data_IF_663417822241
#
_entry.id   IF_663417822241
#
_cell.length_a   1.000
_cell.length_b   1.000
_cell.length_c   1.000
_cell.angle_alpha   90.00
_cell.angle_beta   90.00
_cell.angle_gamma   90.00
#
_symmetry.space_group_name_H-M   'P 1'
#
loop_
_entity.id
_entity.type
_entity.pdbx_description
1 polymer ?
#
# COMPACT_ATOMS: atom_id res chain seq x y z
N UNK A 1 -56.93 11.01 -39.45
CA UNK A 1 -55.77 11.07 -39.69
C UNK A 1 -55.26 11.87 -38.43
N UNK A 2 -54.95 11.46 -37.36
CA UNK A 2 -54.79 12.65 -35.74
C UNK A 2 -53.97 11.34 -34.94
N UNK A 3 -53.28 10.46 -35.26
CA UNK A 3 -52.66 9.32 -34.09
C UNK A 3 -51.70 9.47 -34.56
N UNK A 4 -50.61 10.07 -34.93
CA UNK A 4 -49.28 9.76 -35.38
C UNK A 4 -48.29 11.04 -34.94
N UNK A 5 -49.09 11.78 -34.05
CA UNK A 5 -48.11 13.32 -33.54
C UNK A 5 -48.26 12.61 -32.35
N UNK A 6 -49.06 11.98 -31.66
CA UNK A 6 -48.34 11.64 -30.00
C UNK A 6 -47.54 10.35 -29.96
N UNK A 7 -46.95 9.64 -31.11
CA UNK A 7 -46.21 8.67 -30.71
C UNK A 7 -44.46 9.30 -30.70
N UNK A 8 -44.27 10.00 -31.36
CA UNK A 8 -43.24 10.94 -32.17
C UNK A 8 -42.59 11.66 -30.43
N UNK A 9 -43.93 12.32 -29.70
CA UNK A 9 -43.68 12.95 -28.42
C UNK A 9 -42.97 12.03 -27.36
N UNK A 10 -43.63 10.78 -27.43
CA UNK A 10 -43.15 9.69 -26.47
C UNK A 10 -42.09 9.40 -26.45
N UNK A 11 -41.56 9.29 -27.48
CA UNK A 11 -39.94 8.50 -28.13
C UNK A 11 -39.06 9.51 -27.90
N UNK A 12 -39.36 10.88 -27.78
CA UNK A 12 -38.54 11.79 -27.42
C UNK A 12 -38.67 12.08 -26.35
N UNK A 13 -39.60 12.34 -24.80
CA UNK A 13 -38.96 12.03 -24.10
C UNK A 13 -38.65 10.51 -23.44
N UNK A 14 -38.55 9.90 -23.73
CA UNK A 14 -37.77 8.11 -22.95
C UNK A 14 -36.14 8.31 -23.73
N UNK A 15 -36.03 9.01 -24.93
CA UNK A 15 -34.82 9.26 -24.94
C UNK A 15 -33.99 10.06 -24.16
N UNK A 16 -35.03 11.64 -24.17
CA UNK A 16 -34.60 12.35 -22.68
C UNK A 16 -34.42 11.91 -21.71
N UNK A 17 -34.83 10.71 -20.89
CA UNK A 17 -35.13 10.47 -19.59
C UNK A 17 -33.70 9.15 -19.79
N UNK A 18 -33.18 8.55 -21.26
CA UNK A 18 -31.90 7.60 -21.39
C UNK A 18 -30.52 8.72 -21.59
N UNK A 19 -30.71 10.10 -21.79
CA UNK A 19 -29.49 10.67 -21.74
C UNK A 19 -29.00 11.78 -20.50
N UNK A 20 -29.78 11.50 -19.36
CA UNK A 20 -29.47 11.66 -17.80
C UNK A 20 -28.72 10.63 -17.45
N UNK A 21 -28.10 10.16 -18.25
CA UNK A 21 -26.72 8.72 -17.72
C UNK A 21 -25.86 9.80 -17.07
N UNK A 22 -25.68 9.04 -16.00
CA UNK A 22 -25.01 9.26 -14.66
C UNK A 22 -23.80 10.32 -14.84
N UNK A 23 -23.84 11.30 -14.86
CA UNK A 23 -22.54 12.44 -15.03
C UNK A 23 -21.94 11.86 -13.04
N UNK A 24 -21.56 10.75 -13.54
CA UNK A 24 -20.41 10.03 -12.24
C UNK A 24 -19.30 11.35 -12.19
N UNK A 25 -20.08 12.58 -11.27
CA UNK A 25 -19.09 13.83 -11.05
C UNK A 25 -17.84 13.10 -10.35
N UNK A 26 -16.79 12.88 -11.14
CA UNK A 26 -15.32 11.76 -10.52
C UNK A 26 -15.42 12.88 -9.24
N UNK A 27 -15.44 12.69 -7.82
CA UNK A 27 -14.63 13.18 -6.51
C UNK A 27 -13.95 13.63 -6.88
N UNK A 28 -13.38 14.50 -6.66
CA UNK A 28 -11.48 14.81 -6.14
C UNK A 28 -10.94 14.33 -5.42
N UNK A 29 -9.62 13.19 -5.33
CA UNK A 29 -9.31 12.67 -4.41
C UNK A 29 -8.91 13.15 -3.34
N UNK A 30 -9.31 13.17 -1.63
CA UNK A 30 -8.84 14.24 -1.06
C UNK A 30 -7.34 13.49 -0.41
N UNK A 31 -6.86 14.31 0.70
CA UNK A 31 -5.41 13.80 0.90
C UNK A 31 -5.29 12.16 1.88
N UNK A 32 -6.70 12.10 2.39
CA UNK A 32 -6.85 10.86 2.93
C UNK A 32 -6.97 9.61 1.57
N UNK A 33 -7.53 9.46 0.85
CA UNK A 33 -8.43 8.78 -0.18
C UNK A 33 -6.34 8.53 -1.07
N UNK A 34 -5.73 9.12 -1.10
CA UNK A 34 -4.19 9.02 -1.86
C UNK A 34 -3.48 8.59 -0.89
N UNK A 35 -3.73 8.84 0.86
CA UNK A 35 -3.10 7.66 1.84
C UNK A 35 -3.32 6.67 1.77
N UNK A 36 -5.22 6.48 1.70
CA UNK A 36 -5.34 5.07 1.67
C UNK A 36 -5.01 4.12 0.29
N UNK A 37 -4.51 4.84 -0.75
CA UNK A 37 -4.04 3.90 -2.28
C UNK A 37 -2.49 3.40 -1.76
N UNK A 38 -1.51 4.92 -0.88
CA UNK A 38 -0.33 4.07 -0.14
C UNK A 38 0.07 3.04 0.45
N UNK A 39 -1.16 3.16 1.38
CA UNK A 39 -1.19 1.96 2.35
C UNK A 39 -1.41 1.02 1.68
N UNK A 40 -2.41 0.63 0.80
CA UNK A 40 -2.74 -0.47 -0.31
C UNK A 40 -1.84 -0.76 -1.18
N UNK A 41 -0.58 0.09 -1.64
CA UNK A 41 0.18 -0.32 -2.74
C UNK A 41 1.10 -1.12 -1.77
N UNK A 42 1.16 -0.53 -0.66
CA UNK A 42 2.68 -0.99 0.74
C UNK A 42 2.03 -2.63 1.01
N UNK A 43 1.11 -2.85 1.41
CA UNK A 43 0.44 -3.82 1.55
C UNK A 43 0.36 -4.82 0.85
N UNK A 44 0.13 -4.33 -0.39
CA UNK A 44 -0.05 -5.64 -1.58
C UNK A 44 1.57 -6.12 -2.03
N UNK A 45 2.66 -5.08 -2.02
CA UNK A 45 4.09 -5.22 -2.50
C UNK A 45 4.82 -6.38 -0.78
N UNK A 46 4.41 -5.83 0.23
CA UNK A 46 4.83 -6.60 1.33
C UNK A 46 4.25 -8.20 1.78
N UNK A 47 3.05 -8.41 1.32
CA UNK A 47 2.43 -9.54 1.19
C UNK A 47 2.41 -10.42 -0.34
N UNK A 48 2.78 -9.53 -0.86
CA UNK A 48 3.91 -10.11 -2.03
C UNK A 48 5.25 -10.77 -1.69
N UNK A 49 6.39 -10.47 -1.26
CA UNK A 49 7.25 -10.58 -0.95
C UNK A 49 7.41 -11.39 0.48
N UNK A 50 6.39 -11.45 1.16
CA UNK A 50 6.20 -12.31 2.37
C UNK A 50 5.57 -13.65 1.24
N UNK A 51 4.60 -13.90 0.89
CA UNK A 51 4.09 -14.81 0.22
C UNK A 51 5.19 -15.38 -1.26
N UNK A 52 5.93 -14.97 -1.53
CA UNK A 52 7.10 -15.41 -2.61
C UNK A 52 8.68 -15.36 -2.07
N UNK A 53 8.97 -15.39 -0.32
CA UNK A 53 9.85 -15.49 0.53
C UNK A 53 10.64 -16.69 0.17
N UNK A 54 11.84 -17.32 -0.60
CA UNK A 54 12.27 -18.73 -0.61
C UNK A 54 12.56 -18.97 0.96
N UNK A 55 12.82 -18.41 1.87
CA UNK A 55 13.01 -18.72 2.94
C UNK A 55 11.88 -18.90 4.16
N UNK A 56 10.42 -18.25 3.62
CA UNK A 56 9.71 -19.28 4.56
C UNK A 56 9.03 -20.24 4.24
N UNK A 57 9.04 -20.78 5.36
CA UNK A 57 8.16 -22.28 5.69
C UNK A 57 6.87 -22.48 6.37
N UNK A 58 5.61 -22.75 6.11
CA UNK A 58 5.48 -22.99 4.66
C UNK A 58 4.63 -21.70 3.97
N UNK A 59 4.27 -21.53 2.93
CA UNK A 59 3.88 -20.51 2.56
C UNK A 59 2.31 -19.53 3.54
N UNK A 60 2.37 -18.94 3.86
CA UNK A 60 1.03 -18.20 4.82
C UNK A 60 -0.08 -18.17 3.37
N UNK A 61 -1.35 -19.22 2.99
CA UNK A 61 -1.67 -18.59 2.13
C UNK A 61 -2.66 -16.90 2.38
N UNK A 62 -2.49 -16.54 3.84
CA UNK A 62 -3.16 -15.70 3.90
C UNK A 62 -3.00 -14.34 3.50
N UNK A 63 -0.77 -13.90 2.99
CA UNK A 63 -0.31 -13.71 2.91
C UNK A 63 -1.05 -13.37 1.16
N UNK A 64 -1.61 -14.68 0.71
CA UNK A 64 -1.46 -14.63 -1.04
C UNK A 64 -2.96 -13.94 -1.48
N UNK A 65 -3.83 -13.88 -0.28
CA UNK A 65 -5.49 -13.41 -0.17
C UNK A 65 -5.45 -12.17 -0.36
N UNK A 66 -4.58 -12.24 1.14
CA UNK A 66 -4.23 -10.29 1.09
C UNK A 66 -4.05 -9.63 0.45
N UNK A 67 -2.84 -10.10 -0.54
CA UNK A 67 -1.98 -9.00 -1.27
C UNK A 67 -3.51 -8.91 -2.75
N UNK A 68 -4.07 -10.63 -3.43
CA UNK A 68 -4.93 -9.93 -4.09
C UNK A 68 -6.32 -9.04 -3.97
N UNK A 69 -7.00 -9.25 -2.59
CA UNK A 69 -7.91 -8.49 -2.41
C UNK A 69 -7.25 -7.28 -1.84
N UNK A 70 -6.29 -6.47 -1.53
CA UNK A 70 -5.43 -4.90 -1.63
C UNK A 70 -5.28 -4.33 -2.85
N UNK A 71 -4.79 -5.39 -4.23
CA UNK A 71 -4.86 -5.06 -5.37
C UNK A 71 -6.03 -4.97 -5.67
N UNK A 72 -6.84 -5.70 -5.91
CA UNK A 72 -8.16 -5.40 -6.36
C UNK A 72 -8.59 -4.23 -5.73
N UNK A 73 -8.34 -3.90 -4.32
CA UNK A 73 -9.16 -2.50 -3.68
C UNK A 73 -8.32 -1.29 -4.08
N UNK A 74 -7.09 -1.23 -4.27
CA UNK A 74 -5.92 -1.04 -5.25
C UNK A 74 -6.78 -0.20 -6.37
N UNK A 75 -6.97 -0.65 -7.43
CA UNK A 75 -7.24 -0.78 -8.96
C UNK A 75 -8.87 -0.57 -8.52
N UNK A 76 -9.81 -0.89 -7.69
CA UNK A 76 -11.31 0.14 -7.76
C UNK A 76 -11.03 1.19 -7.21
N UNK A 77 -10.78 1.48 -6.26
CA UNK A 77 -10.37 2.84 -5.24
C UNK A 77 -9.92 4.34 -6.50
N UNK A 78 -8.35 3.71 -6.92
CA UNK A 78 -7.87 4.10 -8.06
C UNK A 78 -8.24 4.74 -9.06
N UNK A 79 -9.18 3.76 -9.95
CA UNK A 79 -10.72 4.25 -10.93
C UNK A 79 -11.56 4.99 -10.75
N UNK A 80 -12.05 4.95 -9.52
CA UNK A 80 -13.36 5.63 -8.96
C UNK A 80 -12.60 6.50 -8.84
N UNK A 81 -11.54 7.16 -8.34
CA UNK A 81 -11.27 8.40 -8.34
C UNK A 81 -10.53 9.75 -9.26
N UNK A 82 -10.52 8.48 -10.63
CA UNK A 82 -10.18 9.10 -12.31
C UNK A 82 -8.65 9.20 -11.80
N UNK A 83 -8.03 8.36 -11.15
CA UNK A 83 -6.41 8.27 -11.06
C UNK A 83 -6.27 7.34 -11.81
N UNK A 84 -5.93 7.43 -13.46
CA UNK A 84 -5.77 6.66 -14.39
C UNK A 84 -4.28 6.55 -14.71
N UNK A 85 -3.23 7.05 -14.27
CA UNK A 85 -2.47 6.82 -14.09
C UNK A 85 -2.09 5.40 -13.24
N UNK A 86 -2.28 5.99 -12.08
CA UNK A 86 -2.01 4.92 -10.68
C UNK A 86 -3.04 3.92 -11.25
N UNK A 87 -3.95 3.94 -11.60
CA UNK A 87 -5.29 2.53 -12.23
C UNK A 87 -4.25 1.56 -13.28
N UNK A 88 -3.63 2.17 -14.60
CA UNK A 88 -2.93 1.62 -15.48
C UNK A 88 -1.74 0.57 -14.86
N UNK A 89 -0.48 1.78 -13.78
CA UNK A 89 -0.02 0.99 -13.28
C UNK A 89 -0.40 -0.28 -12.26
N UNK A 90 -1.18 0.37 -11.34
CA UNK A 90 -1.79 -1.37 -10.22
C UNK A 90 -2.21 -2.42 -11.32
N UNK A 91 -2.79 -1.91 -12.73
CA UNK A 91 -3.16 -3.37 -13.60
C UNK A 91 -1.47 -3.92 -14.44
N UNK A 92 -0.21 -2.99 -14.77
CA UNK A 92 0.84 -3.75 -14.53
C UNK A 92 1.09 -4.35 -13.77
N UNK A 93 0.88 -4.02 -12.29
CA UNK A 93 1.88 -4.68 -11.19
C UNK A 93 1.31 -6.40 -10.78
N UNK A 94 -0.24 -5.97 -11.49
CA UNK A 94 -1.10 -7.29 -11.32
C UNK A 94 -0.62 -8.38 -12.27
N UNK A 95 -0.10 -7.82 -14.01
CA UNK A 95 0.23 -8.68 -14.39
C UNK A 95 1.83 -9.33 -13.78
N UNK A 96 2.88 -8.56 -13.51
CA UNK A 96 4.22 -8.73 -12.84
C UNK A 96 4.46 -10.19 -11.71
N UNK A 97 2.93 -9.56 -10.99
CA UNK A 97 2.38 -10.54 -9.58
C UNK A 97 2.18 -11.98 -10.18
N UNK A 98 1.42 -11.61 -11.65
CA UNK A 98 1.36 -13.33 -12.18
C UNK A 98 2.02 -13.96 -13.18
N UNK A 99 3.20 -12.96 -13.32
CA UNK A 99 4.52 -13.56 -13.46
C UNK A 99 5.21 -14.11 -12.41
N UNK A 100 4.93 -13.78 -11.07
CA UNK A 100 5.57 -14.60 -10.16
C UNK A 100 4.44 -16.31 -9.75
N UNK A 101 3.92 -16.18 -10.98
CA UNK A 101 2.81 -17.33 -10.12
C UNK A 101 3.87 -19.25 -10.62
N UNK A 102 4.71 -19.33 -11.52
CA UNK A 102 5.80 -19.57 -11.83
C UNK A 102 7.41 -19.94 -11.30
N UNK A 103 7.20 -19.10 -9.60
CA UNK A 103 8.56 -19.39 -9.05
C UNK A 103 8.34 -20.23 -8.63
N UNK A 104 9.45 -21.32 -7.90
CA UNK A 104 9.31 -22.44 -7.11
C UNK A 104 9.46 -22.18 -5.78
N UNK A 105 8.42 -22.72 -5.59
CA UNK A 105 7.58 -22.71 -3.75
C UNK A 105 8.16 -24.06 -3.09
N UNK A 106 9.19 -23.92 -3.00
CA UNK A 106 10.26 -24.73 -1.94
C UNK A 106 11.39 -25.01 -2.42
N UNK A 107 11.90 -25.30 -1.16
CA UNK A 107 13.76 -24.42 -0.46
C UNK A 107 14.61 -25.78 -1.17
N UNK A 108 14.02 -26.93 -1.83
CA UNK A 108 14.54 -27.53 -2.47
C UNK A 108 14.50 -27.25 -4.47
N UNK A 109 13.15 -26.85 -4.62
CA UNK A 109 13.07 -26.06 -5.87
C UNK A 109 13.85 -24.75 -6.46
N UNK A 110 14.70 -24.05 -4.96
CA UNK A 110 14.61 -22.64 -5.41
C UNK A 110 16.28 -22.77 -5.49
N UNK A 111 17.18 -23.58 -5.18
CA UNK A 111 18.47 -23.78 -5.32
C UNK A 111 18.40 -24.23 -6.83
N UNK A 112 17.68 -24.85 -7.43
CA UNK A 112 18.15 -25.25 -9.36
C UNK A 112 17.13 -23.74 -10.12
N UNK A 113 16.14 -23.00 -9.03
CA UNK A 113 15.86 -21.85 -9.93
C UNK A 113 16.09 -20.17 -9.48
N UNK A 114 17.46 -20.39 -9.53
CA UNK A 114 17.58 -18.77 -8.79
C UNK A 114 17.57 -18.06 -9.98
N UNK A 115 17.64 -18.18 -10.98
CA UNK A 115 17.78 -17.12 -12.40
C UNK A 115 16.06 -16.46 -12.23
N UNK A 116 14.78 -17.46 -12.15
CA UNK A 116 13.25 -16.67 -12.44
C UNK A 116 13.19 -15.65 -10.82
N UNK A 117 13.83 -15.96 -9.53
CA UNK A 117 13.67 -14.30 -8.88
C UNK A 117 14.87 -13.17 -9.13
N UNK A 118 15.91 -13.34 -9.75
CA UNK A 118 16.04 -12.08 -9.55
C UNK A 118 15.50 -11.46 -11.17
N UNK A 119 15.00 -12.24 -12.16
CA UNK A 119 14.46 -11.66 -13.07
C UNK A 119 12.50 -10.42 -12.91
N UNK A 120 12.06 -11.66 -11.94
CA UNK A 120 10.84 -11.30 -12.18
C UNK A 120 10.22 -10.12 -10.59
N UNK A 121 10.74 -11.13 -9.75
CA UNK A 121 11.10 -9.16 -8.26
C UNK A 121 10.98 -8.05 -8.70
N UNK A 122 12.40 -7.75 -9.30
CA UNK A 122 12.61 -6.48 -9.72
C UNK A 122 11.72 -5.84 -10.49
N UNK A 123 10.76 -6.57 -11.17
CA UNK A 123 9.81 -5.83 -12.21
C UNK A 123 8.44 -5.79 -10.88
N UNK A 124 7.94 -6.27 -10.40
CA UNK A 124 6.80 -6.18 -9.03
C UNK A 124 7.56 -5.07 -8.80
N UNK A 125 8.72 -5.06 -7.99
CA UNK A 125 9.38 -3.93 -7.06
C UNK A 125 9.21 -2.30 -7.54
N UNK A 126 10.29 -2.27 -9.17
CA UNK A 126 10.12 -1.28 -10.16
C UNK A 126 8.46 -0.70 -9.62
N UNK A 127 7.60 -1.72 -10.31
CA UNK A 127 6.16 -1.57 -10.61
C UNK A 127 5.38 -0.71 -9.31
N UNK A 128 5.84 -1.27 -8.39
CA UNK A 128 5.50 -0.86 -6.77
C UNK A 128 6.27 0.77 -6.66
N UNK A 129 7.66 0.74 -6.99
CA UNK A 129 7.99 2.28 -7.24
C UNK A 129 7.62 3.19 -7.55
N UNK A 130 7.15 2.57 -8.89
CA UNK A 130 6.24 4.03 -10.00
C UNK A 130 4.94 4.36 -8.92
N UNK A 131 4.13 3.41 -8.56
CA UNK A 131 3.18 3.55 -8.11
C UNK A 131 3.32 4.36 -6.70
N UNK A 132 4.29 4.12 -6.08
CA UNK A 132 4.45 5.19 -4.73
C UNK A 132 5.12 6.29 -5.18
N UNK A 133 5.81 6.50 -6.37
CA UNK A 133 6.13 8.04 -6.63
C UNK A 133 4.71 9.07 -6.62
N UNK A 134 3.62 7.81 -7.91
CA UNK A 134 3.10 8.85 -8.10
C UNK A 134 2.16 8.46 -7.17
N UNK A 135 1.59 8.31 -6.65
CA UNK A 135 1.11 8.56 -5.26
C UNK A 135 1.67 9.47 -4.08
N UNK A 136 3.30 9.22 -4.19
CA UNK A 136 4.09 10.76 -3.56
C UNK A 136 3.43 11.95 -3.95
N UNK A 137 3.86 12.22 -5.31
CA UNK A 137 3.18 13.52 -6.02
C UNK A 137 1.62 13.90 -5.84
N UNK A 138 0.87 12.73 -5.90
CA UNK A 138 -0.28 13.51 -5.97
C UNK A 138 -0.91 13.59 -4.85
N UNK A 139 0.08 13.31 -3.39
CA UNK A 139 -0.68 13.41 -1.88
C UNK A 139 -0.27 14.89 -1.63
N UNK A 140 1.30 15.73 -2.48
CA UNK A 140 1.81 16.49 -2.01
C UNK A 140 0.73 17.72 -2.67
N UNK A 141 0.30 17.76 -3.71
CA UNK A 141 -1.01 18.78 -4.50
C UNK A 141 -2.08 18.57 -4.01
N UNK A 142 -2.30 17.91 -2.80
CA UNK A 142 -3.71 17.72 -1.95
C UNK A 142 -3.24 19.49 -1.28
N UNK A 143 -5.04 19.66 -0.89
CA UNK A 143 -4.77 21.15 0.01
C UNK A 143 -4.50 20.53 1.31
N UNK A 144 -3.81 21.30 2.08
CA UNK A 144 -2.91 20.95 3.88
C UNK A 144 -4.22 20.14 4.41
N UNK A 145 -4.37 19.61 4.88
CA UNK A 145 -5.05 18.65 6.09
C UNK A 145 -4.15 19.66 7.35
N UNK A 146 -5.13 19.11 8.33
CA UNK A 146 -4.42 19.72 9.49
C UNK A 146 -3.26 18.84 9.76
N UNK A 147 -2.32 19.69 10.58
CA UNK A 147 -0.77 19.53 11.56
C UNK A 147 -1.04 17.99 11.43
N UNK A 148 -2.04 17.88 12.07
CA UNK A 148 -2.19 16.33 13.17
C UNK A 148 -2.20 15.13 11.66
N UNK A 149 -2.77 14.73 10.86
CA UNK A 149 -3.18 14.36 10.04
C UNK A 149 -1.80 13.81 8.95
N UNK A 150 -1.55 15.10 8.67
CA UNK A 150 -0.48 15.07 8.02
C UNK A 150 0.78 14.40 8.79
N UNK A 151 0.89 14.61 10.05
CA UNK A 151 2.25 13.82 10.97
C UNK A 151 1.58 12.28 11.09
N UNK A 152 0.55 12.24 11.18
CA UNK A 152 0.42 10.35 11.49
C UNK A 152 0.17 9.94 10.27
N UNK A 153 -0.25 10.64 8.68
CA UNK A 153 0.70 10.01 7.84
C UNK A 153 1.94 9.48 7.38
N UNK A 154 2.58 10.50 7.44
CA UNK A 154 4.12 10.75 7.74
C UNK A 154 4.43 9.45 8.39
N UNK A 155 4.34 9.20 9.83
CA UNK A 155 4.21 7.99 10.96
C UNK A 155 4.09 6.98 10.42
N UNK A 156 2.88 6.30 9.46
CA UNK A 156 2.29 5.51 8.95
C UNK A 156 3.46 5.19 7.46
N UNK A 157 3.90 6.03 6.76
CA UNK A 157 4.56 5.98 5.49
C UNK A 157 5.84 5.78 6.39
N UNK A 158 6.84 6.27 7.28
CA UNK A 158 8.04 5.79 7.99
C UNK A 158 7.76 4.60 8.13
N UNK A 159 6.98 3.64 8.61
CA UNK A 159 7.19 2.72 9.14
C UNK A 159 6.30 1.30 8.24
N UNK A 160 5.91 2.00 7.30
CA UNK A 160 5.25 1.06 5.74
C UNK A 160 6.96 0.62 4.80
N UNK A 161 7.82 1.81 4.80
CA UNK A 161 8.85 1.95 4.32
C UNK A 161 10.21 1.14 5.14
N UNK A 162 9.90 0.87 6.40
CA UNK A 162 10.66 0.02 7.35
C UNK A 162 10.32 -1.02 6.94
N UNK A 163 9.12 -1.76 7.07
CA UNK A 163 8.50 -2.89 6.81
C UNK A 163 9.53 -3.34 5.51
N UNK A 164 8.53 -2.73 4.86
CA UNK A 164 9.21 -2.95 2.78
C UNK A 164 10.60 -3.41 3.20
N UNK A 165 11.91 -2.52 3.60
CA UNK A 165 13.23 -2.32 3.95
C UNK A 165 13.59 -3.62 4.55
N UNK A 166 12.79 -4.27 5.31
CA UNK A 166 13.12 -5.55 6.13
C UNK A 166 12.38 -6.37 5.38
N UNK A 167 11.31 -6.79 4.55
CA UNK A 167 11.04 -7.71 3.87
C UNK A 167 11.88 -7.85 2.63
N UNK A 168 12.38 -6.66 1.98
CA UNK A 168 13.34 -7.04 0.53
C UNK A 168 14.66 -7.39 1.31
N UNK A 169 15.29 -7.55 2.41
CA UNK A 169 16.56 -7.48 3.12
C UNK A 169 16.48 -9.69 3.53
N UNK A 170 15.24 -10.18 2.80
CA UNK A 170 15.64 -11.69 2.85
C UNK A 170 15.53 -12.00 1.00
N UNK A 171 15.96 -11.05 0.19
CA UNK A 171 16.38 -11.49 -0.98
C UNK A 171 17.49 -11.00 -1.57
N UNK A 172 18.47 -11.66 -0.84
CA UNK A 172 20.25 -11.36 -0.69
C UNK A 172 20.81 -11.26 -2.34
N UNK A 173 19.96 -11.92 -3.24
CA UNK A 173 20.54 -12.14 -4.59
C UNK A 173 19.69 -11.64 -5.38
N UNK A 174 18.98 -10.77 -5.23
CA UNK A 174 18.15 -9.54 -5.85
C UNK A 174 19.65 -8.76 -6.11
N UNK A 175 19.82 -7.91 -7.02
CA UNK A 175 20.27 -6.30 -7.70
C UNK A 175 19.53 -4.99 -7.21
N UNK A 176 19.05 -5.36 -5.67
CA UNK A 176 18.15 -4.29 -5.34
C UNK A 176 18.71 -3.82 -4.23
N UNK A 177 20.11 -3.51 -4.63
CA UNK A 177 20.46 -2.74 -3.69
C UNK A 177 20.15 -1.07 -4.05
N UNK A 178 19.26 -1.25 -5.00
CA UNK A 178 18.77 0.71 -5.22
C UNK A 178 17.38 0.78 -4.28
N UNK A 179 16.77 -0.45 -3.81
CA UNK A 179 15.67 -0.37 -3.44
C UNK A 179 15.37 -0.44 -1.35
N UNK A 180 16.85 -1.31 -1.55
CA UNK A 180 17.14 -1.39 0.28
C UNK A 180 17.44 -0.38 0.79
N UNK A 181 17.04 -0.06 2.01
CA UNK A 181 17.68 0.88 3.15
C UNK A 181 18.66 0.53 3.46
N UNK A 182 20.08 1.16 3.75
CA UNK A 182 21.18 1.03 4.04
C UNK A 182 20.99 0.91 5.41
N UNK A 183 22.11 0.58 6.43
CA UNK A 183 21.96 0.27 7.91
C UNK A 183 21.98 1.43 8.42
N UNK A 184 22.28 2.50 7.89
CA UNK A 184 22.26 4.23 8.20
C UNK A 184 20.90 4.86 8.18
N UNK A 185 20.32 4.14 6.92
CA UNK A 185 18.87 5.37 6.95
C UNK A 185 17.90 4.41 7.52
N UNK A 186 17.94 2.88 7.67
CA UNK A 186 17.16 2.09 8.51
C UNK A 186 16.93 2.58 9.80
N UNK A 187 18.42 2.96 10.43
CA UNK A 187 18.74 3.43 11.58
C UNK A 187 18.12 4.70 12.36
N UNK A 188 18.35 5.65 10.81
CA UNK A 188 17.48 6.96 10.62
C UNK A 188 16.19 7.03 10.75
N UNK A 189 15.54 6.23 10.14
CA UNK A 189 14.01 5.99 10.21
C UNK A 189 13.62 5.08 11.33
N UNK A 190 13.87 4.42 12.13
CA UNK A 190 13.54 4.19 13.20
C UNK A 190 13.72 5.08 14.06
N UNK A 191 14.67 5.90 14.22
CA UNK A 191 14.85 7.04 15.35
C UNK A 191 14.16 7.97 14.73
N UNK A 192 13.42 8.46 13.30
CA UNK A 192 12.29 9.58 13.19
C UNK A 192 11.02 8.81 13.89
N UNK A 193 10.27 7.33 13.70
CA UNK A 193 9.38 6.45 14.08
C UNK A 193 9.28 7.08 15.07
N UNK A 194 10.24 6.74 16.35
CA UNK A 194 10.45 6.50 17.87
C UNK A 194 10.00 8.14 17.84
N UNK A 195 11.12 9.37 17.47
CA UNK A 195 10.37 10.77 17.67
C UNK A 195 8.88 10.92 17.89
N UNK A 196 8.48 10.90 16.51
CA UNK A 196 7.19 11.01 16.46
C UNK A 196 6.30 10.30 17.14
N UNK A 197 6.46 9.07 17.57
CA UNK A 197 5.89 8.37 18.36
C UNK A 197 5.83 9.29 19.91
N UNK A 198 7.16 9.48 19.90
CA UNK A 198 7.09 10.68 21.41
C UNK A 198 6.55 11.82 21.41
N UNK A 199 6.49 12.45 20.23
CA UNK A 199 6.05 14.18 19.98
C UNK A 199 4.58 14.19 19.64
N UNK A 200 3.98 13.17 19.17
CA UNK A 200 2.22 13.38 18.65
C UNK A 200 1.96 13.72 19.91
N UNK A 201 1.75 12.31 21.09
CA UNK A 201 0.44 13.01 21.92
C UNK A 201 0.89 14.26 22.86
N UNK A 202 2.02 14.99 22.59
CA UNK A 202 2.29 16.07 23.67
C UNK A 202 1.74 16.90 22.48
N UNK A 203 1.48 17.12 21.38
CA UNK A 203 0.65 18.12 20.76
C UNK A 203 -0.80 17.62 20.27
N UNK A 204 -1.05 16.52 20.53
CA UNK A 204 -2.40 15.87 20.29
C UNK A 204 -2.79 14.99 21.31
N UNK A 205 -2.79 15.79 22.33
CA UNK A 205 -3.43 14.71 23.64
C UNK A 205 -4.42 13.46 23.48
N UNK A 206 -5.47 13.78 22.41
CA UNK A 206 -6.63 12.75 22.01
C UNK A 206 -6.10 11.66 21.65
N UNK A 207 -4.80 11.55 21.11
CA UNK A 207 -4.34 10.37 19.61
C UNK A 207 -3.12 9.68 21.24
N UNK A 208 -3.46 9.74 22.69
CA UNK A 208 -2.28 9.36 23.08
C UNK A 208 -2.59 8.16 23.59
N UNK A 209 -4.19 8.06 24.06
CA UNK A 209 -3.87 6.12 24.15
C UNK A 209 -4.20 5.50 22.88
N UNK A 210 -4.11 5.80 21.73
CA UNK A 210 -4.11 5.22 20.16
C UNK A 210 -2.66 5.05 19.97
N UNK A 211 -1.71 6.54 20.38
CA UNK A 211 -0.68 6.02 19.71
C UNK A 211 0.39 5.23 20.60
N UNK A 212 0.37 5.68 21.96
CA UNK A 212 0.70 4.37 22.94
C UNK A 212 0.61 2.89 22.75
N UNK A 213 -0.80 2.34 22.25
CA UNK A 213 -1.11 1.15 21.67
C UNK A 213 -0.32 0.81 20.59
N UNK A 214 -0.08 1.68 19.23
CA UNK A 214 0.97 1.40 18.58
C UNK A 214 2.65 1.69 18.89
N UNK A 215 2.83 2.64 19.24
CA UNK A 215 4.07 2.21 19.76
C UNK A 215 4.34 0.52 20.50
N UNK A 216 3.44 0.48 21.47
CA UNK A 216 4.09 -1.24 21.85
C UNK A 216 4.05 -1.98 20.76
N UNK A 217 3.14 -1.79 20.28
CA UNK A 217 3.17 -2.88 18.47
C UNK A 217 4.23 -2.85 17.71
N UNK A 218 4.97 -1.35 17.46
CA UNK A 218 6.29 -1.43 16.43
C UNK A 218 7.36 -1.97 17.52
N UNK A 219 6.93 -1.64 18.93
CA UNK A 219 8.42 -1.99 19.46
C UNK A 219 8.68 -3.21 20.06
N UNK A 220 7.56 -3.97 19.78
CA UNK A 220 7.42 -5.10 20.11
C UNK A 220 8.45 -5.72 18.94
N UNK A 221 8.30 -5.35 17.55
CA UNK A 221 8.60 -5.75 16.23
C UNK A 221 9.84 -5.34 15.78
N UNK A 222 10.54 -3.90 16.69
CA UNK A 222 11.43 -3.04 15.99
C UNK A 222 13.02 -3.94 16.30
N UNK A 223 12.66 -4.95 17.30
CA UNK A 223 14.41 -5.63 17.11
C UNK A 223 14.41 -6.56 15.97
N UNK A 224 13.67 -6.73 15.26
CA UNK A 224 13.44 -7.72 13.70
C UNK A 224 13.95 -7.15 12.85
N UNK A 225 13.60 -5.63 12.98
CA UNK A 225 13.68 -4.72 11.46
C UNK A 225 14.81 -3.61 11.95
N UNK A 226 15.17 -3.54 12.85
CA UNK A 226 16.36 -2.26 13.20
C UNK A 226 17.61 -3.47 13.23
N UNK A 227 17.88 -4.72 13.79
CA UNK A 227 18.91 -5.84 13.28
C UNK A 227 18.30 -6.75 12.90
N UNK A 228 18.73 -6.86 11.68
CA UNK A 228 18.69 -8.06 10.82
C UNK A 228 19.33 -9.22 10.81
N UNK A 229 19.71 -9.89 12.19
CA UNK A 229 20.45 -10.55 12.13
C UNK A 229 20.66 -12.29 13.13
N UNK A 230 19.13 -11.52 13.61
CA UNK A 230 19.48 -12.86 14.99
C UNK A 230 18.19 -13.85 14.79
N UNK A 231 16.98 -13.49 14.06
CA UNK A 231 15.57 -14.32 13.44
C UNK A 231 14.55 -13.58 12.86
N UNK A 232 14.81 -14.23 12.15
CA UNK A 232 13.17 -13.36 10.70
C UNK A 232 12.05 -14.16 11.34
N UNK A 233 11.67 -12.84 11.16
CA UNK A 233 9.71 -13.05 11.45
C UNK A 233 8.61 -12.37 10.62
N UNK A 234 8.86 -12.50 9.22
CA UNK A 234 8.22 -12.16 7.85
C UNK A 234 6.68 -11.71 8.57
N UNK A 235 5.72 -12.84 9.28
CA UNK A 235 4.69 -12.86 9.08
C UNK A 235 4.32 -11.62 10.31
N UNK A 236 5.28 -11.94 11.46
CA UNK A 236 4.99 -11.25 12.82
C UNK A 236 5.43 -9.37 12.28
N UNK A 237 6.49 -9.19 11.78
CA UNK A 237 6.26 -8.00 11.17
C UNK A 237 5.30 -7.76 10.48
N UNK A 238 5.34 -7.81 9.16
CA UNK A 238 4.02 -7.31 8.49
C UNK A 238 2.88 -7.45 9.06
N UNK A 239 2.31 -8.04 9.70
CA UNK A 239 1.44 -8.08 10.70
C UNK A 239 1.51 -7.01 11.47
N UNK A 240 2.22 -6.48 12.70
CA UNK A 240 2.24 -5.78 13.30
C UNK A 240 2.77 -3.65 12.55
N UNK A 241 3.74 -4.35 11.40
CA UNK A 241 3.94 -2.99 11.00
C UNK A 241 2.59 -2.15 10.07
N UNK A 242 2.08 -3.00 9.20
CA UNK A 242 0.99 -3.02 8.26
C UNK A 242 -0.34 -2.91 9.17
N UNK A 243 -0.48 -3.49 10.24
CA UNK A 243 -1.78 -2.90 11.29
C UNK A 243 -1.00 -1.36 11.52
N UNK A 244 -0.13 -1.32 11.81
CA UNK A 244 0.00 0.00 12.61
C UNK A 244 -0.19 0.98 11.61
N UNK A 245 0.50 1.03 10.44
CA UNK A 245 0.14 1.80 9.41
C UNK A 245 -1.31 2.16 9.04
N UNK A 246 -1.98 1.48 9.10
CA UNK A 246 -3.31 1.40 8.50
C UNK A 246 -4.21 1.95 9.65
N UNK A 247 -3.63 1.44 11.32
CA UNK A 247 -4.54 2.02 12.62
C UNK A 247 -4.02 3.61 12.76
N UNK A 248 -3.23 4.45 12.19
CA UNK A 248 -2.28 5.90 11.89
C UNK A 248 -3.33 5.91 11.06
N UNK A 249 -3.56 5.37 9.92
CA UNK A 249 -4.39 6.07 8.82
C UNK A 249 -5.86 6.19 9.13
N UNK A 250 -6.36 5.38 9.77
CA UNK A 250 -7.71 5.62 10.40
C UNK A 250 -7.97 6.21 11.04
N UNK A 251 -6.94 6.50 12.32
CA UNK A 251 -6.79 7.56 13.09
C UNK A 251 -6.64 9.16 12.52
N UNK A 252 -5.86 9.16 11.28
CA UNK A 252 -5.85 10.25 10.44
C UNK A 252 -7.16 10.71 10.33
N UNK A 253 -7.98 9.72 9.40
CA UNK A 253 -9.39 10.08 8.96
C UNK A 253 -10.40 10.20 9.75
N UNK A 254 -10.16 10.09 11.16
CA UNK A 254 -11.42 10.60 11.99
C UNK A 254 -10.77 12.01 12.96
N UNK A 255 -9.57 12.47 12.47
CA UNK A 255 -9.21 13.90 12.69
C UNK A 255 -10.13 14.74 11.45
N UNK A 256 -11.13 15.03 11.29
CA UNK A 256 -12.09 15.88 10.55
C UNK A 256 -11.27 17.03 10.47
N UNK A 257 -11.19 17.46 9.02
CA UNK A 257 -10.62 19.09 9.27
C UNK A 257 -11.77 20.21 9.57
#
# INVERSE_FOLDING_TARGET
MSTIHNKKTLYLRWLLLLSMGSIATAQAASQQDIQQLRTLSYSVIDNVLVYHNPQGRPFDNDNAETYRRDLQKLKQLSAQLGLSKVTAQAEQLEREITGLQNLPQSASDTRENIPPYSLWLPQVIQQHDLISTALAELYAEQPVASQAQRSLHNLSWDIERLSLSYQLSSFTQLVAQTWMLDDQAVAALDDSIRQRFSDLPQQHAELTDTLSKLQGRYHFVRGYVVKPGQTWAPNAVDRYLLGTARELDAAAGELVP
#
